data_IF_143308531088
#
_entry.id   IF_143308531088
#
_cell.length_a   1.000
_cell.length_b   1.000
_cell.length_c   1.000
_cell.angle_alpha   90.00
_cell.angle_beta   90.00
_cell.angle_gamma   90.00
#
_symmetry.space_group_name_H-M   'P 1'
#
loop_
_entity.id
_entity.type
_entity.pdbx_description
1 polymer ?
#
# COMPACT_ATOMS: atom_id res chain seq x y z
N UNK A 1 40.14 -35.31 -4.23
CA UNK A 1 38.66 -34.97 -3.51
C UNK A 1 39.59 -33.99 -2.19
N UNK A 2 39.05 -33.23 -2.13
CA UNK A 2 39.08 -32.52 -0.96
C UNK A 2 37.92 -32.00 -0.62
N UNK A 3 37.52 -32.86 0.65
CA UNK A 3 36.30 -32.75 0.77
C UNK A 3 35.59 -31.91 2.29
N UNK A 4 36.22 -30.38 2.05
CA UNK A 4 35.75 -29.41 2.89
C UNK A 4 35.07 -28.10 2.47
N UNK A 5 33.92 -28.50 1.79
CA UNK A 5 33.05 -27.72 1.31
C UNK A 5 31.40 -28.26 2.62
N UNK A 6 31.67 -29.08 3.70
CA UNK A 6 30.06 -29.31 4.34
C UNK A 6 30.29 -28.06 5.75
N UNK A 7 31.08 -26.90 5.79
CA UNK A 7 30.55 -25.70 6.82
C UNK A 7 29.60 -25.53 6.18
N UNK A 8 28.34 -25.45 7.37
CA UNK A 8 26.68 -24.68 6.85
C UNK A 8 27.22 -23.22 6.63
N UNK A 9 26.52 -22.88 5.35
CA UNK A 9 26.70 -21.28 5.34
C UNK A 9 25.48 -20.59 6.20
N UNK A 10 25.88 -20.45 7.25
CA UNK A 10 25.69 -19.77 8.49
C UNK A 10 25.39 -18.43 8.40
N UNK A 11 24.85 -17.58 8.85
CA UNK A 11 24.48 -15.90 8.70
C UNK A 11 25.35 -15.66 9.92
N UNK A 12 26.18 -14.87 9.62
CA UNK A 12 26.77 -14.30 11.31
C UNK A 12 25.35 -13.71 12.18
N UNK A 13 26.18 -13.72 13.56
CA UNK A 13 24.97 -13.05 14.61
C UNK A 13 24.93 -12.07 14.24
N UNK A 14 25.37 -10.88 13.62
CA UNK A 14 24.98 -9.77 13.33
C UNK A 14 24.00 -9.80 12.06
N UNK A 15 24.00 -10.58 11.27
CA UNK A 15 23.17 -10.75 10.03
C UNK A 15 21.90 -11.24 10.13
N UNK A 16 22.08 -11.99 11.55
CA UNK A 16 20.97 -13.18 11.95
C UNK A 16 19.80 -11.63 12.63
N UNK A 17 20.61 -10.70 13.44
CA UNK A 17 20.01 -9.45 14.23
C UNK A 17 19.07 -8.98 13.44
N UNK A 18 19.74 -8.37 12.44
CA UNK A 18 19.41 -7.33 11.40
C UNK A 18 18.37 -7.82 10.57
N UNK A 19 18.06 -9.25 10.15
CA UNK A 19 17.11 -10.19 9.60
C UNK A 19 15.89 -9.89 10.31
N UNK A 20 16.49 -10.00 11.74
CA UNK A 20 15.05 -10.43 12.89
C UNK A 20 14.52 -8.95 13.16
N UNK A 21 15.54 -7.91 13.74
CA UNK A 21 14.81 -6.90 13.61
C UNK A 21 13.94 -6.09 12.29
N UNK A 22 14.39 -6.59 11.26
CA UNK A 22 13.69 -5.94 10.06
C UNK A 22 12.41 -6.76 9.62
N UNK A 23 12.21 -7.96 10.03
CA UNK A 23 10.94 -9.03 10.33
C UNK A 23 10.05 -8.63 11.08
N UNK A 24 10.54 -7.70 12.26
CA UNK A 24 9.78 -7.03 13.55
C UNK A 24 9.24 -5.83 13.10
N UNK A 25 10.08 -5.33 12.10
CA UNK A 25 9.75 -3.76 11.72
C UNK A 25 8.21 -4.58 10.53
N UNK A 26 8.54 -5.36 9.76
CA UNK A 26 7.59 -5.35 8.60
C UNK A 26 6.31 -6.29 9.53
N UNK A 27 6.64 -6.70 10.14
CA UNK A 27 4.70 -7.92 11.01
C UNK A 27 4.10 -6.40 11.82
N UNK A 28 4.87 -5.08 12.49
CA UNK A 28 4.60 -4.28 12.87
C UNK A 28 3.81 -3.49 12.03
N UNK A 29 4.49 -3.01 10.67
CA UNK A 29 4.06 -2.46 9.79
C UNK A 29 2.94 -2.94 8.86
N UNK A 30 2.71 -4.12 8.85
CA UNK A 30 1.65 -4.63 8.34
C UNK A 30 0.32 -5.06 9.07
N UNK A 31 0.43 -4.92 10.68
CA UNK A 31 -0.40 -4.69 11.21
C UNK A 31 -1.10 -3.43 11.16
N UNK A 32 -0.32 -2.62 11.22
CA UNK A 32 -0.93 -1.01 11.08
C UNK A 32 -1.52 -0.76 9.70
N UNK A 33 -1.13 -1.52 9.12
CA UNK A 33 -1.89 -1.55 7.70
C UNK A 33 -3.19 -2.06 7.23
N UNK A 34 -3.32 -3.54 8.20
CA UNK A 34 -4.48 -4.07 8.62
C UNK A 34 -5.50 -3.28 9.64
N UNK A 35 -5.06 -2.65 10.77
CA UNK A 35 -5.78 -1.68 11.29
C UNK A 35 -6.94 -0.28 10.16
N UNK A 36 -5.26 0.22 9.82
CA UNK A 36 -5.95 1.09 8.56
C UNK A 36 -6.67 0.88 7.54
N UNK A 37 -6.59 -0.55 7.32
CA UNK A 37 -7.50 -1.20 6.05
C UNK A 37 -8.90 -1.50 6.67
N UNK A 38 -8.93 -1.84 7.56
CA UNK A 38 -10.13 -2.30 8.52
C UNK A 38 -11.08 -0.34 9.21
N UNK A 39 -10.13 0.42 9.41
CA UNK A 39 -10.25 1.94 9.78
C UNK A 39 -11.03 2.83 8.13
N UNK A 40 -10.16 2.13 7.21
CA UNK A 40 -10.74 2.59 5.86
C UNK A 40 -11.75 2.04 5.73
N UNK A 41 -12.18 0.71 5.52
CA UNK A 41 -13.35 -0.23 5.19
C UNK A 41 -14.33 0.73 6.14
N UNK A 42 -14.23 0.49 7.17
CA UNK A 42 -15.38 1.60 8.65
C UNK A 42 -15.85 2.23 8.03
N UNK A 43 -14.82 3.38 7.43
CA UNK A 43 -14.56 5.04 7.05
C UNK A 43 -15.66 5.45 5.76
N UNK A 44 -15.42 4.13 5.30
CA UNK A 44 -15.73 4.38 3.43
C UNK A 44 -17.98 3.58 3.41
N UNK A 45 -17.83 2.80 4.88
CA UNK A 45 -18.92 2.31 5.17
C UNK A 45 -20.05 3.95 5.91
N UNK A 46 -18.88 4.56 5.77
CA UNK A 46 -19.76 6.08 6.38
C UNK A 46 -19.59 7.14 5.10
N UNK A 47 -18.63 7.21 4.52
CA UNK A 47 -18.81 8.05 3.54
C UNK A 47 -17.24 8.83 3.91
N UNK A 48 -16.74 8.90 4.64
CA UNK A 48 -15.57 9.85 4.49
C UNK A 48 -14.50 9.56 3.74
N UNK A 49 -14.00 10.82 3.75
CA UNK A 49 -12.40 10.74 2.93
C UNK A 49 -11.43 9.58 3.26
N UNK A 50 -10.57 9.57 2.64
CA UNK A 50 -9.37 8.95 3.19
C UNK A 50 -7.93 9.70 2.81
N UNK A 51 -7.15 9.91 3.70
CA UNK A 51 -6.17 10.72 3.61
C UNK A 51 -4.68 10.31 3.54
N UNK A 52 -3.71 10.74 2.86
CA UNK A 52 -2.53 10.42 2.78
C UNK A 52 -1.58 9.89 4.15
N UNK A 53 -1.77 10.63 4.88
CA UNK A 53 -1.60 9.73 6.40
C UNK A 53 -2.16 8.61 6.54
N UNK A 54 -2.51 7.63 6.20
CA UNK A 54 -3.06 6.89 6.29
C UNK A 54 -2.19 5.07 5.55
N UNK A 55 -0.90 6.13 4.75
CA UNK A 55 0.17 5.32 3.63
C UNK A 55 1.49 6.10 4.96
N UNK A 56 2.25 5.12 4.96
CA UNK A 56 3.34 4.98 5.58
C UNK A 56 4.24 4.66 4.54
N UNK A 57 5.14 5.22 4.04
CA UNK A 57 6.29 5.16 2.89
C UNK A 57 6.79 3.93 3.29
N UNK A 58 7.05 2.67 3.07
CA UNK A 58 7.86 1.71 2.51
C UNK A 58 8.66 1.79 1.54
N UNK A 59 9.87 2.21 2.14
CA UNK A 59 10.78 2.34 1.47
C UNK A 59 11.54 0.84 0.31
N UNK A 60 11.00 -0.15 1.18
CA UNK A 60 11.46 -1.27 0.46
C UNK A 60 10.57 -2.19 -0.44
N UNK A 61 8.99 -1.39 -1.11
CA UNK A 61 8.39 -1.73 -1.33
C UNK A 61 8.54 -0.80 -2.92
N UNK A 62 9.39 0.03 -3.17
CA UNK A 62 9.83 0.48 -4.62
C UNK A 62 8.19 1.81 -5.18
N UNK A 63 7.58 2.07 -4.40
CA UNK A 63 6.69 2.74 -3.93
C UNK A 63 6.56 4.16 -4.70
N UNK A 64 5.72 4.24 -5.56
CA UNK A 64 5.44 5.64 -6.59
C UNK A 64 4.68 6.55 -5.70
N UNK A 65 5.24 8.02 -5.45
CA UNK A 65 4.67 8.50 -4.69
C UNK A 65 4.10 10.04 -5.97
N UNK A 66 3.46 10.01 -6.03
CA UNK A 66 2.45 11.42 -7.16
C UNK A 66 2.37 12.47 -6.41
N UNK A 67 2.21 13.50 -6.79
CA UNK A 67 1.55 14.91 -6.66
C UNK A 67 0.35 14.43 -6.29
N UNK A 68 -0.72 15.66 -5.30
CA UNK A 68 -1.96 15.08 -5.60
C UNK A 68 -2.83 15.54 -7.01
N UNK A 69 -2.17 16.52 -7.95
CA UNK A 69 -2.26 16.69 -9.11
C UNK A 69 -2.19 15.83 -10.23
N UNK A 70 -1.19 15.38 -10.06
CA UNK A 70 -0.84 13.77 -10.76
C UNK A 70 -1.49 12.51 -10.56
N UNK A 71 -1.86 12.58 -8.93
CA UNK A 71 -2.74 11.62 -8.65
C UNK A 71 -4.42 11.24 -9.05
N UNK A 72 -4.84 12.78 -9.29
CA UNK A 72 -6.18 12.68 -9.43
C UNK A 72 -6.03 12.96 -10.67
N UNK A 73 -5.34 13.40 -11.49
CA UNK A 73 -5.44 13.13 -13.00
C UNK A 73 -5.41 11.89 -13.75
N UNK A 74 -4.87 11.13 -12.88
CA UNK A 74 -4.58 9.61 -13.33
C UNK A 74 -5.60 8.61 -12.95
N UNK A 75 -6.06 9.03 -11.68
CA UNK A 75 -7.89 8.91 -10.67
C UNK A 75 -8.65 9.12 -11.73
N UNK A 76 -8.75 10.32 -12.62
CA UNK A 76 -10.13 10.44 -13.54
C UNK A 76 -10.16 9.80 -14.74
N UNK A 77 -8.62 9.77 -15.29
CA UNK A 77 -8.53 9.03 -16.14
C UNK A 77 -9.10 7.28 -16.27
N UNK A 78 -8.81 6.69 -15.47
CA UNK A 78 -8.78 5.60 -14.83
C UNK A 78 -10.50 5.54 -14.36
N UNK A 79 -11.42 6.30 -14.27
CA UNK A 79 -12.49 6.48 -14.27
C UNK A 79 -13.30 6.72 -14.89
N UNK A 80 -13.02 7.23 -15.85
CA UNK A 80 -13.30 8.21 -17.28
C UNK A 80 -14.00 7.39 -18.12
N UNK A 81 -13.59 5.98 -18.47
CA UNK A 81 -14.25 5.05 -19.29
C UNK A 81 -14.46 3.46 -18.28
N UNK A 82 -14.02 3.27 -17.11
CA UNK A 82 -14.72 2.70 -16.43
C UNK A 82 -16.22 2.47 -15.96
N UNK A 83 -16.91 1.08 -15.94
CA UNK A 83 -17.93 0.72 -15.56
C UNK A 83 -18.01 0.33 -14.04
N UNK A 84 -19.37 -0.36 -13.45
CA UNK A 84 -19.48 -0.73 -11.98
C UNK A 84 -18.42 -2.05 -12.33
N UNK A 85 -18.84 -2.73 -13.90
CA UNK A 85 -18.53 -4.07 -13.87
C UNK A 85 -16.46 -4.20 -14.34
N UNK A 86 -16.36 -3.02 -14.38
CA UNK A 86 -14.70 -3.13 -14.21
C UNK A 86 -13.77 -2.79 -12.96
N UNK A 87 -12.76 -3.67 -13.29
CA UNK A 87 -12.32 -3.83 -12.23
C UNK A 87 -10.35 -2.67 -11.71
N UNK A 88 -10.44 -2.03 -11.30
CA UNK A 88 -9.08 -1.43 -11.33
C UNK A 88 -8.33 -1.67 -9.82
N UNK A 89 -7.11 -1.98 -10.61
CA UNK A 89 -6.41 -2.90 -9.72
C UNK A 89 -4.68 -1.23 -9.92
N UNK A 90 -4.29 -1.03 -8.38
CA UNK A 90 -3.50 0.18 -8.29
C UNK A 90 -2.23 -0.41 -7.64
N UNK A 91 -1.10 -0.76 -7.65
CA UNK A 91 -0.06 -1.44 -7.32
C UNK A 91 0.93 -0.59 -7.36
N UNK A 92 1.28 -0.75 -6.46
CA UNK A 92 2.53 0.29 -5.70
C UNK A 92 2.40 1.79 -6.11
N UNK A 93 1.31 2.15 -5.83
CA UNK A 93 1.08 3.92 -6.15
C UNK A 93 -0.05 4.31 -5.23
N UNK A 94 0.32 4.15 -4.18
CA UNK A 94 -0.85 4.79 -2.52
C UNK A 94 -1.49 5.92 -2.94
N UNK A 95 -0.70 7.03 -3.24
CA UNK A 95 -1.47 8.45 -4.07
C UNK A 95 -2.93 8.13 -4.69
N UNK A 96 -2.10 7.48 -5.93
CA UNK A 96 -3.67 7.47 -7.21
C UNK A 96 -4.70 6.77 -6.42
N UNK A 97 -4.56 5.24 -5.27
CA UNK A 97 -5.60 4.37 -4.93
C UNK A 97 -6.17 5.47 -4.03
N UNK A 98 -6.03 6.54 -3.00
CA UNK A 98 -6.21 7.26 -2.21
C UNK A 98 -7.38 8.36 -3.29
N UNK A 99 -6.66 9.21 -4.42
CA UNK A 99 -7.39 10.02 -5.13
C UNK A 99 -8.76 9.27 -5.57
N UNK A 100 -8.35 7.42 -6.16
CA UNK A 100 -9.60 6.82 -7.04
C UNK A 100 -10.62 6.93 -5.86
N UNK A 101 -10.26 6.55 -4.70
CA UNK A 101 -11.66 6.19 -3.31
C UNK A 101 -12.20 7.48 -3.02
N UNK A 102 -11.17 8.48 -3.19
CA UNK A 102 -12.17 9.89 -2.39
C UNK A 102 -13.16 10.02 -3.93
N UNK A 103 -12.56 10.13 -5.15
CA UNK A 103 -13.60 10.79 -6.19
C UNK A 103 -14.89 9.26 -6.56
N UNK A 104 -15.04 8.30 -6.39
CA UNK A 104 -15.22 7.56 -6.26
C UNK A 104 -16.52 7.98 -4.94
N UNK A 105 -16.09 7.99 -3.60
CA UNK A 105 -17.27 8.99 -2.48
C UNK A 105 -17.79 9.54 -3.15
N UNK A 106 -17.15 10.66 -3.47
CA UNK A 106 -17.76 12.00 -4.23
C UNK A 106 -18.76 11.85 -5.32
N UNK A 107 -18.68 10.55 -5.82
CA UNK A 107 -19.73 10.56 -7.21
C UNK A 107 -20.55 9.79 -6.56
N UNK A 108 -20.56 8.73 -5.86
CA UNK A 108 -21.89 8.38 -5.07
C UNK A 108 -22.53 9.20 -3.82
N UNK A 109 -22.34 10.36 -3.85
CA UNK A 109 -22.59 11.36 -2.91
C UNK A 109 -23.53 12.45 -3.78
N UNK A 110 -23.00 12.41 -4.60
CA UNK A 110 -23.94 13.80 -6.01
C UNK A 110 -24.69 12.86 -6.66
N UNK A 111 -25.38 11.23 -6.60
CA UNK A 111 -26.65 10.52 -7.05
C UNK A 111 -27.66 10.07 -6.06
N UNK A 112 -27.36 10.74 -4.59
CA UNK A 112 -28.28 10.82 -3.82
C UNK A 112 -28.97 12.26 -3.81
#
# INVERSE_FOLDING_TARGET
>A
MDDSDDEPLALSSHALAALAEFNAEKDAHQKRFEELNAKAEENAARNVPLSMSVFEEDWNKSQFWYSDETALAYAGELLRDADETDTVAVVSAPSVFIALRNLLASHMCSMS
#
